data_IF_253144958833
#
_entry.id   IF_253144958833
#
_cell.length_a   1.000
_cell.length_b   1.000
_cell.length_c   1.000
_cell.angle_alpha   90.00
_cell.angle_beta   90.00
_cell.angle_gamma   90.00
#
_symmetry.space_group_name_H-M   'P 1'
#
loop_
_entity.id
_entity.type
_entity.pdbx_description
1 polymer ?
#
# COMPACT_ATOMS: atom_id res chain seq x y z
N UNK A 1 -11.72 9.60 -14.30
CA UNK A 1 -13.53 10.17 -14.47
C UNK A 1 -15.01 9.60 -14.95
N UNK A 2 -14.53 8.83 -16.13
CA UNK A 2 -15.31 8.02 -15.76
C UNK A 2 -16.50 7.22 -14.85
N UNK A 3 -15.69 6.66 -14.01
CA UNK A 3 -16.50 5.71 -13.00
C UNK A 3 -17.04 6.93 -11.77
N UNK A 4 -17.13 7.84 -12.15
CA UNK A 4 -17.38 9.00 -11.03
C UNK A 4 -18.97 9.38 -11.81
N UNK A 5 -18.41 9.86 -13.20
CA UNK A 5 -19.88 10.15 -13.95
C UNK A 5 -21.00 9.33 -13.75
N UNK A 6 -20.38 8.39 -14.59
CA UNK A 6 -21.31 7.06 -14.52
C UNK A 6 -22.26 6.88 -13.01
N UNK A 7 -21.53 6.84 -12.03
CA UNK A 7 -22.42 6.50 -10.52
C UNK A 7 -23.23 7.75 -10.29
N UNK A 8 -22.72 9.05 -10.77
CA UNK A 8 -23.49 10.43 -10.21
C UNK A 8 -24.67 10.20 -11.57
N UNK A 9 -24.96 9.92 -12.34
CA UNK A 9 -25.57 9.92 -13.55
C UNK A 9 -26.96 9.11 -12.85
N UNK A 10 -26.74 7.94 -12.40
CA UNK A 10 -27.58 6.65 -11.54
C UNK A 10 -27.30 6.85 -10.54
N UNK A 11 -27.44 8.09 -9.60
CA UNK A 11 -28.01 8.59 -8.48
C UNK A 11 -27.30 7.57 -6.99
N UNK A 12 -26.40 6.82 -7.31
CA UNK A 12 -25.59 5.77 -6.84
C UNK A 12 -25.08 6.11 -5.63
N UNK A 13 -24.85 5.70 -4.19
CA UNK A 13 -24.22 5.80 -3.44
C UNK A 13 -22.40 5.44 -3.45
N UNK A 14 -21.66 6.52 -3.33
CA UNK A 14 -20.11 6.33 -4.08
C UNK A 14 -19.55 5.89 -3.13
N UNK A 15 -18.54 5.03 -2.30
CA UNK A 15 -17.79 4.89 -1.49
C UNK A 15 -16.67 5.50 -1.95
N UNK A 16 -16.42 6.82 -1.24
CA UNK A 16 -14.71 7.93 -1.65
C UNK A 16 -13.91 7.36 -0.55
N UNK A 17 -14.18 6.64 0.47
CA UNK A 17 -12.53 6.09 1.12
C UNK A 17 -12.44 4.55 0.20
N UNK A 18 -13.00 4.16 -0.73
CA UNK A 18 -12.10 3.33 -1.60
C UNK A 18 -11.83 4.04 -2.55
N UNK A 19 -12.31 4.94 -3.14
CA UNK A 19 -11.77 5.41 -4.27
C UNK A 19 -10.42 6.33 -4.70
N UNK A 20 -11.03 7.00 -3.29
CA UNK A 20 -9.37 7.67 -3.01
C UNK A 20 -8.08 7.03 -2.35
N UNK A 21 -8.35 5.84 -1.73
CA UNK A 21 -7.24 5.00 -1.56
C UNK A 21 -6.88 4.31 -2.80
N UNK A 22 -7.54 3.91 -3.81
CA UNK A 22 -7.45 2.82 -4.86
C UNK A 22 -7.11 4.38 -5.78
N UNK A 23 -7.30 5.64 -5.53
CA UNK A 23 -6.50 6.48 -6.42
C UNK A 23 -4.89 6.84 -5.91
N UNK A 24 -4.99 6.53 -4.78
CA UNK A 24 -3.69 7.41 -3.94
C UNK A 24 -2.72 6.19 -4.43
N UNK A 25 -3.39 4.99 -4.45
CA UNK A 25 -2.37 3.47 -4.68
C UNK A 25 -1.88 3.57 -5.97
N UNK A 26 -2.92 3.67 -6.87
CA UNK A 26 -2.35 4.40 -8.35
C UNK A 26 -1.18 4.81 -8.71
N UNK A 27 -1.63 5.82 -8.06
CA UNK A 27 -0.71 7.30 -8.55
C UNK A 27 0.89 6.68 -7.46
N UNK A 28 0.67 6.28 -6.34
CA UNK A 28 1.99 5.88 -5.24
C UNK A 28 2.75 4.64 -6.31
N UNK A 29 1.75 3.62 -6.91
CA UNK A 29 2.62 2.14 -7.33
C UNK A 29 3.10 2.46 -8.99
N UNK A 30 2.58 3.57 -9.67
CA UNK A 30 2.87 3.76 -10.82
C UNK A 30 4.17 5.24 -10.72
N UNK A 31 4.64 5.53 -9.51
CA UNK A 31 5.80 6.66 -9.48
C UNK A 31 6.86 5.09 -8.44
N UNK A 32 6.48 4.67 -8.20
CA UNK A 32 7.40 3.83 -7.20
C UNK A 32 7.68 2.44 -8.06
N UNK A 33 6.95 1.60 -8.55
CA UNK A 33 6.71 0.46 -9.15
C UNK A 33 6.83 0.51 -10.87
N UNK A 34 6.38 1.39 -11.13
CA UNK A 34 6.03 1.71 -12.90
C UNK A 34 4.74 1.35 -13.19
N UNK A 35 3.83 1.00 -12.31
CA UNK A 35 2.74 -0.09 -12.73
C UNK A 35 1.56 0.51 -11.95
N UNK A 36 0.36 -0.15 -12.47
CA UNK A 36 -0.73 -0.11 -11.64
C UNK A 36 -1.24 -0.96 -11.13
N UNK A 37 -1.54 -0.99 -9.88
CA UNK A 37 -2.13 -2.19 -9.27
C UNK A 37 -4.09 -2.39 -8.71
N UNK A 38 -4.67 -1.63 -9.20
CA UNK A 38 -6.15 -1.05 -8.89
C UNK A 38 -6.78 -2.16 -9.26
N UNK A 39 -6.19 -3.10 -10.24
CA UNK A 39 -7.29 -4.05 -10.87
C UNK A 39 -6.43 -4.98 -11.78
N UNK A 40 -5.53 -5.72 -11.80
CA UNK A 40 -5.43 -6.84 -11.98
C UNK A 40 -5.67 -7.74 -11.25
N UNK A 41 -6.05 -9.06 -11.77
CA UNK A 41 -6.27 -10.38 -11.11
C UNK A 41 -5.23 -10.61 -10.04
N UNK A 42 -4.69 -10.28 -9.69
CA UNK A 42 -3.73 -10.87 -8.66
C UNK A 42 -3.17 -9.33 -7.92
N UNK A 43 -3.59 -8.28 -8.12
CA UNK A 43 -3.23 -7.29 -7.22
C UNK A 43 -4.83 -6.61 -6.03
N UNK A 44 -5.43 -7.76 -5.83
CA UNK A 44 -6.75 -7.59 -4.62
C UNK A 44 -5.52 -7.80 -3.41
N UNK A 45 -4.47 -8.46 -3.08
CA UNK A 45 -3.71 -8.82 -2.47
C UNK A 45 -3.11 -7.72 -1.78
N UNK A 46 -2.68 -6.33 -3.10
CA UNK A 46 -1.75 -5.61 -2.52
C UNK A 46 -2.85 -4.78 -2.25
N UNK A 47 -4.00 -4.47 -2.84
CA UNK A 47 -5.08 -3.14 -1.78
C UNK A 47 -5.29 -3.41 -0.89
N UNK A 48 -5.34 -4.99 -0.23
CA UNK A 48 -5.57 -5.34 1.25
C UNK A 48 -4.08 -5.15 1.90
N UNK A 49 -3.11 -5.34 1.69
CA UNK A 49 -1.99 -5.25 2.57
C UNK A 49 -2.42 -3.71 2.35
N UNK A 50 -1.89 -2.59 1.59
CA UNK A 50 -2.12 -1.68 2.00
C UNK A 50 -3.14 -0.68 2.94
N UNK A 51 -4.57 -1.19 2.63
CA UNK A 51 -5.25 -1.12 3.57
C UNK A 51 -5.16 -1.11 4.84
N UNK A 52 -4.49 -2.49 5.42
CA UNK A 52 -3.86 -2.96 6.34
C UNK A 52 -2.62 -1.68 7.52
N UNK A 53 -1.56 -1.55 6.23
CA UNK A 53 -0.72 -0.36 6.57
C UNK A 53 -1.23 1.11 7.12
N UNK A 54 -1.94 1.64 6.17
CA UNK A 54 -2.85 2.60 6.56
C UNK A 54 -3.74 2.50 7.60
N UNK A 55 -4.43 1.85 8.20
CA UNK A 55 -4.97 0.83 9.60
C UNK A 55 -3.65 1.40 10.36
N UNK A 56 -2.62 0.89 10.25
CA UNK A 56 -1.69 1.17 11.57
C UNK A 56 -0.80 2.38 11.81
N UNK A 57 -1.01 2.97 10.43
CA UNK A 57 -0.52 4.76 10.17
C UNK A 57 -1.34 5.31 10.84
N UNK A 58 -2.64 4.96 10.84
CA UNK A 58 -3.66 5.64 11.42
C UNK A 58 -4.07 5.07 13.30
N UNK A 59 -3.05 4.29 13.59
CA UNK A 59 -2.87 3.48 14.83
C UNK A 59 -2.69 4.77 15.85
N UNK A 60 -3.25 4.37 16.81
CA UNK A 60 -2.99 5.07 18.65
C UNK A 60 -1.84 4.52 19.45
N UNK A 61 -0.45 4.06 19.15
CA UNK A 61 -0.13 3.61 20.53
C UNK A 61 0.26 4.18 21.47
N UNK A 62 -0.63 3.56 22.52
CA UNK A 62 -0.86 4.10 24.23
C UNK A 62 0.87 4.46 24.98
N UNK A 63 1.41 3.31 24.43
CA UNK A 63 3.00 3.37 24.97
C UNK A 63 3.86 4.30 24.31
N UNK A 64 3.61 5.32 23.32
CA UNK A 64 4.63 5.96 22.73
C UNK A 64 4.00 7.73 23.35
N UNK A 65 2.69 7.71 24.18
CA UNK A 65 2.53 8.86 24.39
C UNK A 65 2.79 8.86 26.16
N UNK A 66 2.60 7.65 26.79
CA UNK A 66 2.35 7.27 28.39
C UNK A 66 3.39 6.08 28.27
N UNK A 67 4.92 5.88 28.14
CA UNK A 67 5.46 4.46 28.62
C UNK A 67 4.96 3.57 29.29
N UNK A 68 4.46 3.80 31.12
CA UNK A 68 3.74 3.08 31.71
C UNK A 68 2.89 2.65 31.46
N UNK A 69 2.04 2.63 30.38
CA UNK A 69 0.90 1.88 29.87
C UNK A 69 1.03 1.41 28.13
N UNK A 70 2.58 1.31 28.10
CA UNK A 70 2.62 0.46 26.76
C UNK A 70 2.19 -1.06 26.82
N UNK A 71 1.52 -1.62 27.51
CA UNK A 71 1.05 -3.11 27.69
C UNK A 71 -0.31 -2.79 27.49
N UNK A 72 -0.83 -2.01 27.42
CA UNK A 72 -2.17 -1.61 26.67
C UNK A 72 -2.30 -2.29 24.82
N UNK A 73 -1.16 -1.65 24.61
CA UNK A 73 -0.86 -2.17 22.95
C UNK A 73 -1.06 -3.60 22.77
N UNK A 74 0.10 -3.95 23.65
CA UNK A 74 0.23 -5.55 23.61
C UNK A 74 -1.09 -5.97 23.63
N UNK A 75 -2.01 -5.84 24.95
CA UNK A 75 -3.21 -6.28 25.49
C UNK A 75 -4.42 -6.40 23.78
N UNK A 76 -4.04 -5.19 23.33
CA UNK A 76 -4.97 -5.02 21.93
C UNK A 76 -4.61 -5.56 20.95
N UNK A 77 -3.15 -5.77 20.97
CA UNK A 77 -2.33 -7.14 19.64
C UNK A 77 -2.14 -5.92 18.92
N UNK A 78 -1.63 -4.90 19.45
CA UNK A 78 -1.24 -3.94 18.34
C UNK A 78 0.28 -3.95 17.88
N UNK A 79 0.63 -4.40 18.89
CA UNK A 79 2.17 -5.16 18.12
C UNK A 79 2.40 -5.99 17.19
N UNK A 80 1.19 -7.42 17.69
CA UNK A 80 1.03 -8.64 16.85
C UNK A 80 1.00 -8.12 15.40
N UNK A 81 -0.29 -7.08 15.37
CA UNK A 81 -1.05 -6.78 13.78
C UNK A 81 0.32 -5.67 13.44
N UNK A 82 1.01 -5.17 14.18
CA UNK A 82 2.52 -4.29 13.56
C UNK A 82 3.56 -5.14 12.92
N UNK A 83 3.85 -6.26 13.22
CA UNK A 83 4.32 -7.25 13.11
C UNK A 83 3.83 -7.97 12.56
N UNK A 84 2.54 -8.16 12.01
CA UNK A 84 2.08 -8.63 10.71
C UNK A 84 2.05 -8.31 9.40
N UNK A 85 1.72 -6.85 9.52
CA UNK A 85 1.83 -5.97 8.33
C UNK A 85 2.90 -5.58 8.02
N UNK A 86 3.74 -5.50 9.26
CA UNK A 86 5.60 -5.06 8.49
C UNK A 86 6.07 -6.59 7.56
N UNK A 87 5.69 -7.73 7.98
CA UNK A 87 6.02 -8.81 7.28
C UNK A 87 5.19 -8.72 6.09
N UNK A 88 3.88 -8.75 5.89
CA UNK A 88 3.32 -8.39 4.65
C UNK A 88 3.97 -7.82 3.89
N UNK A 89 4.17 -6.64 4.62
CA UNK A 89 4.64 -5.30 3.49
C UNK A 89 6.35 -5.50 2.90
N UNK A 90 7.11 -5.90 3.88
CA UNK A 90 8.61 -6.43 3.28
C UNK A 90 8.51 -7.54 2.48
N UNK A 91 7.69 -8.56 2.62
CA UNK A 91 7.60 -9.29 1.17
C UNK A 91 6.95 -8.96 -0.11
N UNK A 92 6.02 -8.51 -0.24
CA UNK A 92 5.49 -7.37 -0.91
C UNK A 92 6.66 -6.33 -1.64
N UNK A 93 7.62 -5.24 -0.46
CA UNK A 93 8.87 -5.18 -1.72
C UNK A 93 9.74 -5.81 -1.97
N UNK A 94 9.85 -7.13 -1.74
CA UNK A 94 10.92 -7.91 -1.81
C UNK A 94 10.53 -8.74 -3.40
N UNK A 95 9.69 -8.76 -3.52
CA UNK A 95 8.85 -8.95 -4.64
C UNK A 95 8.87 -7.91 -5.83
N UNK A 96 8.26 -6.72 -5.66
CA UNK A 96 9.11 -5.54 -6.33
C UNK A 96 9.97 -6.05 -6.86
N UNK A 97 10.77 -6.10 -5.90
CA UNK A 97 12.72 -6.07 -6.27
C UNK A 97 13.15 -6.43 -7.37
N UNK A 98 12.71 -7.91 -6.65
CA UNK A 98 13.06 -9.13 -7.89
C UNK A 98 12.43 -9.35 -9.41
N UNK A 99 11.23 -8.80 -9.24
CA UNK A 99 10.73 -8.14 -10.55
C UNK A 99 11.35 -7.33 -11.40
N UNK A 100 11.61 -6.51 -10.43
CA UNK A 100 12.57 -5.45 -11.34
C UNK A 100 13.85 -5.55 -11.55
N UNK A 101 14.82 -6.86 -11.10
CA UNK A 101 16.36 -6.99 -11.24
C UNK A 101 15.95 -8.24 -12.50
N UNK A 102 15.10 -8.71 -12.25
CA UNK A 102 14.82 -10.01 -13.32
C UNK A 102 14.53 -9.38 -14.96
N UNK A 103 13.75 -8.08 -14.47
CA UNK A 103 13.54 -7.62 -16.15
C UNK A 103 14.66 -7.10 -16.68
N UNK A 104 15.67 -6.78 -15.66
CA UNK A 104 17.09 -5.75 -16.34
C UNK A 104 16.84 -4.75 -16.57
N UNK A 105 18.28 -4.35 -17.65
CA UNK A 105 18.39 -2.65 -17.73
C UNK A 105 17.88 -2.23 -19.36
N UNK A 106 16.75 -3.16 -20.15
CA UNK A 106 16.13 -3.05 -21.27
C UNK A 106 14.70 -1.92 -21.07
N UNK A 107 14.79 -1.20 -20.13
CA UNK A 107 13.53 -0.29 -20.03
C UNK A 107 13.78 1.09 -20.23
N UNK A 108 12.41 1.31 -21.28
CA UNK A 108 12.59 2.50 -21.48
C UNK A 108 12.61 3.67 -20.82
N UNK A 109 11.42 2.99 -19.43
CA UNK A 109 10.84 3.91 -18.54
C UNK A 109 12.01 3.77 -17.35
N UNK A 110 12.11 4.14 -16.67
CA UNK A 110 12.62 3.81 -14.80
C UNK A 110 11.53 5.01 -14.22
N UNK A 111 11.12 3.71 -13.08
CA UNK A 111 10.64 4.08 -11.97
C UNK A 111 11.68 4.25 -10.67
N UNK A 112 10.90 4.54 -9.48
CA UNK A 112 11.71 4.40 -8.03
C UNK A 112 12.60 3.52 -7.82
N UNK A 113 12.17 2.32 -8.06
CA UNK A 113 13.00 0.73 -7.58
C UNK A 113 13.95 0.77 -8.75
N UNK A 114 13.73 1.11 -10.21
CA UNK A 114 14.90 1.14 -10.72
C UNK A 114 15.74 1.65 -10.81
N UNK A 115 15.78 3.01 -10.35
CA UNK A 115 16.40 4.16 -9.73
C UNK A 115 17.60 3.61 -8.60
N UNK A 116 16.56 3.34 -7.79
CA UNK A 116 17.48 2.53 -6.59
C UNK A 116 18.19 1.64 -6.53
N UNK A 117 18.07 1.08 -7.82
CA UNK A 117 18.76 -0.52 -7.87
C UNK A 117 19.80 0.02 -8.77
N UNK A 118 19.91 1.31 -9.55
CA UNK A 118 21.46 1.43 -10.21
C UNK A 118 22.02 2.14 -9.29
N UNK A 119 21.97 2.83 -8.12
CA UNK A 119 22.88 3.16 -7.27
C UNK A 119 23.48 2.23 -5.94
N UNK A 120 22.95 0.89 -6.36
CA UNK A 120 23.77 -0.20 -5.44
C UNK A 120 24.95 -1.04 -6.31
#
# INVERSE_FOLDING_TARGET
>A
MGKLEKQSSSSLPVNLSDLLLNLSNDVICRIAVGRKYSREENTSDFENQLRKVMELLGAFPVGDYIPGLAWIDKVRGLDRKMEEVSKTFVEFLERVVQEHVDEGENKETFDFVDILLRFN
#
